data_IF_315913996189
#
_entry.id   IF_315913996189
#
_cell.length_a   1.000
_cell.length_b   1.000
_cell.length_c   1.000
_cell.angle_alpha   90.00
_cell.angle_beta   90.00
_cell.angle_gamma   90.00
#
_symmetry.space_group_name_H-M   'P 1'
#
loop_
_entity.id
_entity.type
_entity.pdbx_description
1 polymer ?
#
# COMPACT_ATOMS: atom_id res chain seq x y z
N UNK A 1 -3.86 -16.38 21.81
CA UNK A 1 -4.86 -15.28 21.46
C UNK A 1 -3.88 -13.97 20.77
N UNK A 2 -3.70 -14.34 19.30
CA UNK A 2 -2.70 -13.48 18.22
C UNK A 2 -2.81 -12.23 18.65
N UNK A 3 -1.75 -11.43 18.22
CA UNK A 3 -1.32 -10.20 18.52
C UNK A 3 -2.45 -8.82 17.83
N UNK A 4 -2.87 -9.36 16.41
CA UNK A 4 -3.91 -8.41 16.35
C UNK A 4 -5.16 -8.69 17.55
N UNK A 5 -5.46 -9.62 17.69
CA UNK A 5 -6.73 -10.21 18.82
C UNK A 5 -6.66 -9.34 19.99
N UNK A 6 -5.12 -8.86 20.16
CA UNK A 6 -5.22 -8.50 22.03
C UNK A 6 -5.30 -6.91 21.35
N UNK A 7 -4.29 -6.59 20.27
CA UNK A 7 -4.82 -5.29 19.68
C UNK A 7 -6.49 -4.70 19.91
N UNK A 8 -7.04 -6.02 19.59
CA UNK A 8 -8.75 -5.95 19.14
C UNK A 8 -9.16 -5.73 20.65
N UNK A 9 -9.05 -6.50 21.21
CA UNK A 9 -9.41 -6.26 22.65
C UNK A 9 -9.11 -5.02 23.57
N UNK A 10 -8.42 -4.33 23.32
CA UNK A 10 -7.92 -3.45 23.69
C UNK A 10 -9.01 -2.30 24.31
N UNK A 11 -9.29 -1.78 25.00
CA UNK A 11 -10.32 -1.05 25.81
C UNK A 11 -9.99 0.29 25.04
N UNK A 12 -9.15 0.86 23.99
CA UNK A 12 -8.66 1.91 23.50
C UNK A 12 -9.38 2.23 22.27
N UNK A 13 -10.21 1.12 21.73
CA UNK A 13 -11.06 1.45 20.69
C UNK A 13 -12.38 1.91 21.52
N UNK A 14 -12.72 3.70 21.22
CA UNK A 14 -13.94 3.54 21.35
C UNK A 14 -14.88 2.71 20.44
N UNK A 15 -15.72 1.40 20.95
CA UNK A 15 -16.31 0.77 20.01
C UNK A 15 -17.45 1.86 19.59
N UNK A 16 -17.26 1.45 18.34
CA UNK A 16 -18.40 1.87 17.38
C UNK A 16 -19.87 1.95 17.98
N UNK A 17 -20.91 2.48 18.16
CA UNK A 17 -21.78 2.47 18.03
C UNK A 17 -22.15 1.53 16.67
N UNK A 18 -23.58 0.86 16.66
CA UNK A 18 -24.02 0.25 15.57
C UNK A 18 -24.23 1.27 14.40
N UNK A 19 -24.18 1.16 13.21
CA UNK A 19 -23.59 1.83 12.14
C UNK A 19 -24.82 3.12 11.89
N UNK A 20 -24.05 4.28 12.03
CA UNK A 20 -25.10 5.56 12.49
C UNK A 20 -25.76 5.96 10.64
N UNK A 21 -24.80 5.70 9.53
CA UNK A 21 -25.28 5.89 8.41
C UNK A 21 -24.89 4.44 7.40
N UNK A 22 -26.67 4.24 6.95
CA UNK A 22 -26.52 2.85 6.25
C UNK A 22 -25.63 3.01 4.93
N UNK A 23 -25.01 1.36 4.87
CA UNK A 23 -24.38 1.33 3.38
C UNK A 23 -24.78 1.71 2.11
N UNK A 24 -24.31 1.89 1.37
CA UNK A 24 -24.68 2.10 -0.03
C UNK A 24 -24.68 0.85 -0.75
N UNK A 25 -25.95 0.63 -1.72
CA UNK A 25 -26.07 -0.08 -2.07
C UNK A 25 -25.83 -0.09 -3.61
N UNK A 26 -26.15 -0.56 -4.70
CA UNK A 26 -25.66 -0.53 -6.32
C UNK A 26 -26.40 0.63 -7.06
N UNK A 27 -27.43 1.32 -5.87
CA UNK A 27 -28.09 2.24 -6.62
C UNK A 27 -27.36 3.73 -5.90
N UNK A 28 -26.28 3.78 -4.84
CA UNK A 28 -25.79 4.58 -3.59
C UNK A 28 -24.16 4.11 -4.96
N UNK A 29 -23.71 3.51 -5.19
CA UNK A 29 -22.13 3.11 -5.79
C UNK A 29 -22.37 3.19 -7.38
N UNK A 30 -23.36 3.19 -7.60
CA UNK A 30 -23.65 2.60 -9.31
C UNK A 30 -22.96 1.76 -9.85
N UNK A 31 -23.38 0.76 -11.15
CA UNK A 31 -23.02 -0.51 -11.45
C UNK A 31 -21.53 -0.36 -11.67
N UNK A 32 -20.78 -0.02 -11.98
CA UNK A 32 -19.65 0.40 -12.03
C UNK A 32 -18.67 -0.16 -10.89
N UNK A 33 -18.88 1.21 -9.88
CA UNK A 33 -18.22 0.82 -8.65
C UNK A 33 -18.83 -0.37 -8.02
N UNK A 34 -20.08 -0.32 -7.95
CA UNK A 34 -20.52 -1.70 -7.40
C UNK A 34 -20.08 -3.19 -7.81
N UNK A 35 -19.85 -3.26 -8.81
CA UNK A 35 -19.15 -4.33 -9.60
C UNK A 35 -18.19 -4.53 -9.15
N UNK A 36 -17.11 -3.28 -8.92
CA UNK A 36 -15.67 -3.49 -8.80
C UNK A 36 -15.26 -4.23 -7.19
N UNK A 37 -16.16 -3.07 -6.42
CA UNK A 37 -16.47 -3.65 -4.62
C UNK A 37 -16.93 -4.88 -4.55
N UNK A 38 -17.96 -5.65 -5.64
CA UNK A 38 -18.04 -7.18 -5.57
C UNK A 38 -16.95 -8.23 -6.19
N UNK A 39 -16.32 -7.51 -7.22
CA UNK A 39 -15.15 -8.30 -7.33
C UNK A 39 -13.90 -8.08 -6.93
N UNK A 40 -13.43 -7.21 -5.84
CA UNK A 40 -12.35 -7.34 -4.93
C UNK A 40 -12.65 -8.15 -3.42
N UNK A 41 -14.10 -7.67 -2.74
CA UNK A 41 -14.12 -7.90 -1.86
C UNK A 41 -14.12 -9.33 -1.28
N UNK A 42 -14.00 -10.49 -2.82
CA UNK A 42 -13.88 -11.86 -1.53
C UNK A 42 -12.36 -12.44 -1.88
N UNK A 43 -11.33 -11.58 -2.18
CA UNK A 43 -9.94 -11.28 -2.26
C UNK A 43 -9.74 -11.16 -0.37
N UNK A 44 -10.20 -10.21 0.19
CA UNK A 44 -10.03 -9.64 1.56
C UNK A 44 -11.39 -11.26 2.45
N UNK A 45 -11.63 -12.43 1.87
CA UNK A 45 -12.52 -12.92 2.39
C UNK A 45 -13.81 -12.51 2.71
N UNK A 46 -14.25 -11.11 2.14
CA UNK A 46 -15.38 -10.55 2.25
C UNK A 46 -16.61 -10.52 1.31
N UNK A 47 -17.58 -10.29 1.70
CA UNK A 47 -18.93 -9.85 0.65
C UNK A 47 -19.05 -8.83 0.14
N UNK A 48 -18.14 -7.89 0.71
CA UNK A 48 -18.46 -6.21 0.52
C UNK A 48 -16.87 -5.19 0.97
N UNK A 49 -17.10 -3.97 0.67
CA UNK A 49 -16.09 -3.15 1.29
C UNK A 49 -16.45 -1.98 1.90
N UNK A 50 -16.46 -2.25 3.82
CA UNK A 50 -17.56 -1.01 4.03
C UNK A 50 -17.32 0.77 3.81
N UNK A 51 -16.10 0.80 3.74
CA UNK A 51 -14.92 1.84 3.31
C UNK A 51 -15.92 2.29 1.89
N UNK A 52 -16.25 1.67 1.25
CA UNK A 52 -16.46 1.93 -0.39
C UNK A 52 -17.55 1.90 -0.02
N UNK A 53 -18.41 1.32 0.42
CA UNK A 53 -20.05 1.16 0.88
C UNK A 53 -20.64 2.47 1.42
N UNK A 54 -19.67 3.08 2.17
CA UNK A 54 -20.06 4.34 3.16
C UNK A 54 -19.69 5.41 2.40
N UNK A 55 -18.79 5.41 1.89
CA UNK A 55 -17.76 6.35 0.70
C UNK A 55 -18.74 7.48 -0.34
N UNK A 56 -18.92 5.49 -1.16
CA UNK A 56 -19.42 5.61 -2.48
C UNK A 56 -20.97 6.13 -2.20
N UNK A 57 -21.36 6.84 -0.98
CA UNK A 57 -23.20 7.37 -1.31
C UNK A 57 -23.09 8.28 -1.72
N UNK A 58 -21.98 9.35 -1.88
CA UNK A 58 -21.88 10.45 -2.87
C UNK A 58 -21.24 10.40 -3.90
N UNK A 59 -21.40 10.10 -4.91
CA UNK A 59 -20.29 9.72 -6.23
C UNK A 59 -19.38 10.71 -6.57
N UNK A 60 -20.12 12.30 -6.46
CA UNK A 60 -19.54 13.63 -6.83
C UNK A 60 -17.89 13.30 -5.50
N UNK A 61 -18.28 13.15 -4.39
CA UNK A 61 -17.03 13.78 -3.47
C UNK A 61 -16.43 12.19 -3.84
N UNK A 62 -17.11 10.66 -3.86
CA UNK A 62 -16.17 9.52 -3.78
C UNK A 62 -15.35 10.02 -5.57
N UNK A 63 -15.51 10.59 -6.38
CA UNK A 63 -14.64 10.36 -7.74
C UNK A 63 -14.13 11.49 -7.68
N UNK A 64 -14.01 12.63 -6.53
CA UNK A 64 -12.75 13.31 -6.22
C UNK A 64 -11.85 12.80 -5.04
N UNK A 65 -12.25 12.35 -4.16
CA UNK A 65 -11.27 11.78 -3.15
C UNK A 65 -10.55 10.51 -3.49
N UNK A 66 -10.96 10.05 -4.26
CA UNK A 66 -10.28 8.45 -4.92
C UNK A 66 -9.04 9.07 -5.25
N UNK A 67 -8.63 10.17 -6.39
CA UNK A 67 -7.22 9.77 -6.75
C UNK A 67 -6.74 10.79 -5.86
N UNK A 68 -7.06 12.14 -4.54
CA UNK A 68 -6.52 12.17 -3.73
C UNK A 68 -5.34 11.57 -2.37
N UNK A 69 -6.80 10.82 -2.64
CA UNK A 69 -6.61 9.42 -1.40
C UNK A 69 -5.04 8.30 -1.97
N UNK A 70 -5.34 8.49 -3.42
CA UNK A 70 -4.23 7.58 -3.73
C UNK A 70 -3.17 8.35 -4.37
N UNK A 71 -3.39 9.26 -4.64
CA UNK A 71 -1.54 10.30 -4.18
C UNK A 71 -1.39 10.79 -2.95
N UNK A 72 -1.82 10.43 -2.10
CA UNK A 72 -1.45 10.44 -0.37
C UNK A 72 -0.70 9.21 -0.56
N UNK A 73 -1.64 8.31 -0.24
CA UNK A 73 -1.38 6.85 0.41
C UNK A 73 0.01 6.35 -0.89
N UNK A 74 0.25 6.90 -1.83
CA UNK A 74 1.39 6.05 -2.83
C UNK A 74 2.41 7.66 -2.92
N UNK A 75 2.63 8.35 -1.92
CA UNK A 75 3.49 9.15 -1.63
C UNK A 75 4.95 8.74 -1.77
N UNK A 76 6.32 9.82 -1.81
CA UNK A 76 7.50 9.13 -1.48
C UNK A 76 7.91 9.17 -0.29
N UNK A 77 7.16 8.84 0.61
CA UNK A 77 7.42 8.37 1.97
C UNK A 77 8.06 6.96 1.81
N UNK A 78 7.35 6.11 0.95
CA UNK A 78 7.29 5.27 0.62
C UNK A 78 6.63 4.00 1.83
N UNK A 79 6.35 2.68 1.24
CA UNK A 79 5.15 1.97 2.13
C UNK A 79 5.02 1.37 3.46
N UNK A 80 6.31 1.17 3.99
CA UNK A 80 7.01 0.97 5.10
C UNK A 80 6.40 2.46 5.94
N UNK A 81 6.95 3.52 5.88
CA UNK A 81 7.01 4.44 6.19
C UNK A 81 5.15 5.18 6.36
N UNK A 82 4.31 4.86 5.36
CA UNK A 82 3.03 5.12 5.41
C UNK A 82 2.10 4.61 5.98
N UNK A 83 2.11 2.81 5.89
CA UNK A 83 1.73 2.26 6.84
C UNK A 83 2.31 2.28 8.43
N UNK A 84 3.01 2.50 8.66
CA UNK A 84 3.37 3.46 10.29
C UNK A 84 3.04 4.30 10.43
N UNK A 85 3.00 5.25 9.72
CA UNK A 85 1.94 6.56 10.66
C UNK A 85 0.78 6.66 10.40
N UNK A 86 0.11 5.54 9.24
CA UNK A 86 -1.26 5.39 9.05
C UNK A 86 -1.71 4.78 10.64
N UNK A 87 -0.79 3.70 10.64
CA UNK A 87 -1.43 2.72 11.97
C UNK A 87 -1.35 4.13 13.37
N UNK A 88 -0.17 4.58 13.01
CA UNK A 88 -0.41 5.86 14.53
C UNK A 88 -1.39 6.34 14.44
N UNK A 89 -1.54 7.15 13.50
CA UNK A 89 -2.66 8.43 13.37
C UNK A 89 -4.05 7.43 13.69
N UNK A 90 -3.86 5.84 12.89
CA UNK A 90 -5.36 5.45 13.57
C UNK A 90 -5.87 5.03 15.12
N UNK A 91 -4.66 4.69 15.59
CA UNK A 91 -4.23 4.28 17.04
C UNK A 91 -4.50 5.76 18.04
N UNK A 92 -4.12 7.14 17.52
CA UNK A 92 -4.16 8.13 17.73
C UNK A 92 -6.31 8.60 17.93
N UNK A 93 -6.42 8.32 16.78
CA UNK A 93 -7.86 8.57 16.37
C UNK A 93 -8.98 7.57 17.10
N UNK A 94 -8.13 6.51 17.95
CA UNK A 94 -9.07 4.96 17.91
C UNK A 94 -9.96 4.61 17.06
N UNK A 95 -9.38 4.85 15.74
CA UNK A 95 -10.47 4.21 14.50
C UNK A 95 -9.55 3.17 14.37
N UNK A 96 -11.04 1.95 15.19
CA UNK A 96 -10.44 0.66 14.94
C UNK A 96 -10.64 0.19 13.66
N UNK A 97 -11.46 0.30 12.83
CA UNK A 97 -11.69 -0.05 10.94
C UNK A 97 -10.27 0.30 10.38
N UNK A 98 -9.73 1.67 10.19
CA UNK A 98 -8.54 1.79 9.69
C UNK A 98 -7.63 1.02 10.26
N UNK A 99 -7.21 1.17 11.56
CA UNK A 99 -6.35 0.43 12.26
C UNK A 99 -6.10 -1.25 11.48
N UNK A 100 -7.30 -1.86 11.76
CA UNK A 100 -7.67 -3.48 11.39
C UNK A 100 -7.13 -3.45 10.12
N UNK A 101 -7.28 -2.34 9.14
CA UNK A 101 -7.12 -3.07 7.66
C UNK A 101 -5.84 -2.77 7.39
N UNK A 102 -5.45 -1.50 8.16
CA UNK A 102 -3.91 -1.46 7.43
C UNK A 102 -2.67 -2.41 8.80
N UNK A 103 -3.19 -2.77 9.57
CA UNK A 103 -2.04 -4.03 10.46
C UNK A 103 -2.23 -4.82 9.84
N UNK A 104 -2.98 -5.85 8.66
CA UNK A 104 -3.33 -6.29 7.70
C UNK A 104 -1.80 -5.83 6.63
N UNK A 105 -2.72 -5.21 6.19
CA UNK A 105 -1.63 -4.78 4.58
C UNK A 105 -0.88 -4.05 4.99
N UNK A 106 -0.08 -3.61 6.27
CA UNK A 106 1.18 -3.45 6.10
C UNK A 106 2.28 -4.47 6.26
N UNK A 107 1.67 -5.28 6.24
CA UNK A 107 2.90 -6.66 5.49
C UNK A 107 3.27 -6.29 4.28
N UNK A 108 2.85 -6.02 3.51
CA UNK A 108 2.86 -5.68 2.12
C UNK A 108 3.70 -4.38 2.16
N UNK A 109 3.98 -3.84 2.97
CA UNK A 109 5.31 -3.12 3.69
C UNK A 109 6.15 -3.48 3.93
N UNK A 110 6.36 -4.54 4.72
CA UNK A 110 7.32 -5.03 5.27
C UNK A 110 7.43 -5.19 6.78
N UNK A 111 6.03 -4.45 7.61
CA UNK A 111 5.97 -4.69 9.01
C UNK A 111 5.86 -5.92 9.55
N UNK A 112 6.28 -5.93 10.41
CA UNK A 112 5.68 -7.47 11.29
C UNK A 112 4.38 -6.88 12.15
N UNK A 113 3.91 -7.93 12.62
CA UNK A 113 2.97 -7.67 14.02
C UNK A 113 3.47 -7.19 15.25
N UNK A 114 4.66 -7.87 15.43
CA UNK A 114 5.26 -6.65 16.55
C UNK A 114 6.07 -5.42 16.27
N UNK A 115 5.93 -5.49 15.06
CA UNK A 115 6.06 -3.99 14.52
C UNK A 115 4.86 -2.85 15.16
N UNK A 116 3.79 -3.88 14.34
CA UNK A 116 2.29 -3.06 14.93
C UNK A 116 2.01 -3.04 16.05
N UNK A 117 2.22 -3.88 17.31
CA UNK A 117 2.09 -3.47 18.42
C UNK A 117 3.26 -2.55 18.92
N UNK A 118 4.39 -2.74 18.75
CA UNK A 118 5.00 -1.66 19.25
C UNK A 118 4.78 -0.44 18.52
N UNK A 119 4.24 0.59 17.31
CA UNK A 119 3.41 1.45 16.67
C UNK A 119 2.45 1.52 17.67
N UNK A 120 1.50 1.27 17.99
CA UNK A 120 0.07 0.85 18.55
C UNK A 120 0.70 1.75 20.45
N UNK A 121 2.11 0.53 20.97
CA UNK A 121 2.55 1.47 22.22
C UNK A 121 2.86 2.66 22.34
N UNK A 122 3.55 2.83 21.27
CA UNK A 122 4.04 4.46 20.99
C UNK A 122 5.37 4.40 21.15
N UNK A 123 5.91 5.87 20.73
CA UNK A 123 7.54 6.38 20.05
C UNK A 123 8.40 5.89 21.41
N UNK A 124 7.98 5.63 22.46
CA UNK A 124 9.27 4.92 23.51
C UNK A 124 8.77 3.85 23.73
N UNK A 125 8.35 2.72 22.57
CA UNK A 125 8.48 1.30 22.65
C UNK A 125 9.29 0.43 22.14
N UNK A 126 10.36 -0.24 22.99
CA UNK A 126 11.70 -1.14 22.81
C UNK A 126 11.26 -1.52 21.57
N UNK A 127 12.63 -1.66 21.27
CA UNK A 127 12.89 -2.12 20.11
C UNK A 127 12.38 -1.43 18.30
N UNK A 128 12.19 -0.04 18.34
CA UNK A 128 11.72 0.87 17.07
C UNK A 128 13.39 1.39 16.98
N UNK A 129 13.21 1.29 15.42
CA UNK A 129 14.69 2.02 15.11
C UNK A 129 14.32 3.57 15.56
N UNK A 130 15.16 4.69 15.16
CA UNK A 130 15.31 5.96 15.39
C UNK A 130 14.50 6.74 14.85
N UNK A 131 14.65 6.54 13.31
CA UNK A 131 13.03 6.85 12.06
C UNK A 131 12.26 6.62 12.49
N UNK A 132 11.33 5.13 12.88
CA UNK A 132 10.28 4.99 13.65
C UNK A 132 9.62 6.02 14.39
N UNK A 133 10.56 6.26 15.60
CA UNK A 133 10.30 7.20 16.85
C UNK A 133 9.78 8.16 16.72
N UNK A 134 11.30 8.90 15.39
CA UNK A 134 10.63 10.09 14.84
C UNK A 134 9.67 10.21 14.25
N UNK A 135 9.25 9.61 13.38
CA UNK A 135 7.96 9.53 12.69
C UNK A 135 6.50 9.37 13.93
N UNK A 136 6.68 8.26 14.52
CA UNK A 136 5.71 8.29 15.76
C UNK A 136 5.32 9.42 16.72
N UNK A 137 6.51 9.77 17.04
CA UNK A 137 6.48 11.33 17.06
C UNK A 137 5.76 12.58 17.19
N UNK A 138 6.32 12.51 15.89
CA UNK A 138 5.52 13.41 14.50
C UNK A 138 4.53 13.21 14.34
N UNK A 139 3.92 12.06 14.21
CA UNK A 139 2.57 11.96 14.25
C UNK A 139 1.48 12.25 15.69
N UNK A 140 2.16 11.95 16.21
CA UNK A 140 1.45 12.23 18.09
C UNK A 140 1.13 13.49 17.93
N UNK A 141 2.33 14.15 18.09
CA UNK A 141 2.53 16.26 17.59
C UNK A 141 1.59 16.27 16.82
N UNK A 142 1.52 16.07 15.45
CA UNK A 142 0.44 16.42 14.70
C UNK A 142 -1.27 16.08 14.90
N UNK A 143 -1.59 15.04 16.05
CA UNK A 143 -3.01 14.55 16.43
C UNK A 143 -2.75 15.83 17.11
N UNK A 144 -2.01 15.84 18.71
CA UNK A 144 -2.62 16.77 19.56
C UNK A 144 -2.03 17.88 19.54
N UNK A 145 -1.45 18.47 18.78
CA UNK A 145 -1.14 20.23 18.53
C UNK A 145 -1.65 20.59 17.38
N UNK A 146 -1.92 19.92 16.23
CA UNK A 146 -1.86 20.13 14.98
C UNK A 146 -1.03 20.88 13.76
N UNK A 147 0.27 20.28 14.95
CA UNK A 147 1.95 21.11 14.49
C UNK A 147 3.18 20.18 14.55
N UNK A 148 4.04 20.16 14.42
CA UNK A 148 5.52 19.10 14.32
C UNK A 148 5.96 19.82 15.18
N UNK A 149 6.47 19.78 16.36
CA UNK A 149 7.49 20.52 17.51
C UNK A 149 9.00 20.56 16.66
N UNK A 150 9.29 21.79 17.09
CA UNK A 150 10.49 21.98 16.75
C UNK A 150 11.79 20.76 16.52
N UNK A 151 12.03 20.38 17.73
CA UNK A 151 13.09 19.06 17.88
C UNK A 151 12.82 18.31 16.98
N UNK A 152 11.30 17.97 17.12
CA UNK A 152 10.89 16.79 16.08
C UNK A 152 11.44 17.15 14.67
N UNK A 153 10.73 18.31 14.07
CA UNK A 153 11.23 18.64 12.88
C UNK A 153 12.18 18.64 12.26
N UNK A 154 13.35 18.85 13.19
CA UNK A 154 14.90 18.88 13.29
C UNK A 154 15.47 17.59 12.85
N UNK A 155 14.69 16.69 13.53
CA UNK A 155 14.83 15.29 13.52
C UNK A 155 14.24 14.44 12.56
N UNK A 156 13.48 14.49 11.99
CA UNK A 156 12.77 14.69 10.35
C UNK A 156 13.92 14.84 9.25
N UNK A 157 14.19 16.19 9.21
CA UNK A 157 15.12 16.79 8.72
C UNK A 157 16.16 15.82 8.32
N UNK A 158 16.96 15.06 9.54
CA UNK A 158 17.84 14.21 8.89
C UNK A 158 17.58 13.09 8.15
N UNK A 159 16.57 12.97 7.84
CA UNK A 159 16.22 11.58 6.50
C UNK A 159 15.04 11.90 5.87
N UNK A 160 14.22 13.20 6.02
CA UNK A 160 13.03 13.20 5.28
C UNK A 160 13.62 14.62 4.84
N UNK A 161 13.30 14.98 3.23
CA UNK A 161 13.51 16.08 2.70
C UNK A 161 12.33 17.21 2.94
N UNK A 162 12.03 18.91 2.53
CA UNK A 162 10.90 19.31 2.73
C UNK A 162 9.54 18.88 1.96
N UNK A 163 10.07 18.13 0.83
CA UNK A 163 8.65 17.31 0.01
C UNK A 163 8.11 15.92 1.05
N UNK A 164 8.79 15.83 1.45
CA UNK A 164 8.16 14.58 2.52
C UNK A 164 7.80 15.15 3.86
N UNK A 165 8.19 15.70 4.56
CA UNK A 165 7.98 16.42 5.26
C UNK A 165 6.56 16.63 5.51
N UNK A 166 6.27 17.79 3.93
CA UNK A 166 4.77 18.30 3.77
C UNK A 166 3.73 17.26 3.77
N UNK A 167 4.31 15.98 2.84
CA UNK A 167 3.45 14.57 2.21
C UNK A 167 3.19 13.87 4.02
N UNK A 168 3.78 13.51 4.92
CA UNK A 168 4.30 13.42 6.24
C UNK A 168 2.41 14.07 6.88
N UNK A 169 3.05 15.47 6.90
CA UNK A 169 1.76 16.50 7.70
C UNK A 169 0.25 15.98 6.41
N UNK A 170 0.46 16.39 5.32
CA UNK A 170 -0.94 15.43 4.73
C UNK A 170 -1.47 14.16 4.81
N UNK A 171 -0.39 13.26 4.94
CA UNK A 171 -0.67 11.90 5.05
C UNK A 171 -1.23 11.53 6.55
N UNK A 172 -1.21 12.40 7.42
CA UNK A 172 -1.67 12.09 9.06
C UNK A 172 -2.66 12.80 9.14
N UNK A 173 -3.30 14.43 8.24
CA UNK A 173 -4.45 14.88 8.26
C UNK A 173 -5.41 14.19 7.09
N UNK A 174 -5.07 13.58 6.16
CA UNK A 174 -5.79 12.43 5.70
C UNK A 174 -6.60 11.45 6.29
N UNK A 175 -5.51 10.68 7.04
CA UNK A 175 -6.59 9.91 7.68
C UNK A 175 -7.35 10.07 9.05
N UNK A 176 -6.48 11.25 9.55
CA UNK A 176 -7.63 12.00 10.80
C UNK A 176 -9.22 12.30 10.22
N UNK A 177 -9.07 12.78 8.95
CA UNK A 177 -10.26 13.08 7.93
C UNK A 177 -11.05 11.95 8.16
N UNK A 178 -10.64 10.77 7.50
CA UNK A 178 -11.04 9.51 7.28
C UNK A 178 -11.32 8.55 8.69
N UNK A 179 -10.40 8.68 10.00
CA UNK A 179 -11.23 8.48 10.79
C UNK A 179 -12.26 9.05 11.72
N UNK A 180 -12.19 10.35 11.64
CA UNK A 180 -13.30 11.02 11.81
C UNK A 180 -14.70 10.84 10.91
N UNK A 181 -14.70 10.50 9.61
CA UNK A 181 -15.40 10.12 8.95
C UNK A 181 -16.28 8.37 9.05
N UNK A 182 -15.31 7.64 9.32
CA UNK A 182 -15.78 6.07 9.78
C UNK A 182 -16.36 6.17 10.63
N UNK A 183 -15.65 6.34 12.27
CA UNK A 183 -16.12 6.69 13.13
C UNK A 183 -17.40 7.06 13.48
N UNK A 184 -17.57 7.90 12.59
CA UNK A 184 -18.98 9.08 12.89
C UNK A 184 -20.29 8.15 12.34
N UNK A 185 -19.54 7.37 11.13
CA UNK A 185 -20.85 6.33 10.40
C UNK A 185 -20.82 4.94 10.71
N UNK A 186 -19.96 4.92 12.16
CA UNK A 186 -19.90 3.41 12.64
C UNK A 186 -19.09 2.57 12.03
N UNK A 187 -18.22 2.71 10.98
CA UNK A 187 -17.63 2.04 10.20
C UNK A 187 -16.98 0.47 11.63
N UNK A 188 -17.28 -0.68 11.08
CA UNK A 188 -16.53 -1.76 11.89
C UNK A 188 -15.84 -2.80 10.74
N UNK A 189 -14.73 -3.25 11.04
CA UNK A 189 -14.29 -4.19 10.16
C UNK A 189 -15.42 -5.43 9.45
N UNK A 190 -15.20 -5.86 8.17
CA UNK A 190 -16.32 -6.97 7.89
C UNK A 190 -15.84 -8.37 8.74
N UNK A 191 -16.60 -8.91 8.97
CA UNK A 191 -16.87 -10.22 9.60
C UNK A 191 -15.91 -11.49 8.38
N UNK A 192 -15.14 -12.02 9.28
CA UNK A 192 -14.33 -13.09 8.44
C UNK A 192 -12.98 -12.15 7.51
N UNK A 193 -12.99 -11.01 7.78
CA UNK A 193 -11.78 -10.13 6.97
C UNK A 193 -10.30 -10.86 7.16
N UNK A 194 -9.49 -11.14 6.17
CA UNK A 194 -8.26 -11.73 5.94
C UNK A 194 -8.49 -13.22 7.00
N UNK A 195 -9.24 -13.70 7.19
CA UNK A 195 -9.20 -15.08 7.59
C UNK A 195 -9.71 -16.24 6.49
N UNK A 196 -10.07 -15.64 5.33
CA UNK A 196 -10.56 -16.72 4.18
C UNK A 196 -9.94 -15.67 3.30
N UNK A 197 -10.14 -16.99 1.90
CA UNK A 197 -9.48 -16.07 0.64
C UNK A 197 -8.10 -16.14 0.02
N UNK A 198 -7.56 -15.79 -0.49
CA UNK A 198 -5.84 -15.37 -1.64
C UNK A 198 -5.47 -14.97 -0.19
N UNK A 199 -6.08 -13.99 0.76
CA UNK A 199 -4.76 -12.99 1.15
C UNK A 199 -5.39 -13.38 2.97
N UNK A 200 -5.61 -14.59 2.95
CA UNK A 200 -5.32 -14.65 4.50
C UNK A 200 -4.19 -15.34 4.98
N UNK A 201 -3.02 -15.22 4.45
CA UNK A 201 -1.63 -14.93 4.88
C UNK A 201 -1.35 -14.09 5.89
N UNK A 202 -2.19 -12.57 5.33
CA UNK A 202 -1.97 -11.36 5.37
C UNK A 202 -2.18 -11.53 7.44
N UNK A 203 -2.66 -12.62 8.18
CA UNK A 203 -3.19 -12.73 9.67
C UNK A 203 -2.20 -13.72 10.05
N UNK A 204 -1.25 -14.28 9.45
CA UNK A 204 -0.33 -15.49 9.96
C UNK A 204 0.52 -14.23 10.63
N UNK A 205 1.11 -14.73 11.90
CA UNK A 205 1.56 -14.14 12.78
C UNK A 205 3.31 -15.24 12.51
N UNK A 206 4.42 -13.79 11.87
CA UNK A 206 5.40 -14.53 11.68
C UNK A 206 6.45 -13.12 11.95
N UNK A 207 7.61 -13.38 12.60
CA UNK A 207 8.18 -13.00 13.87
C UNK A 207 9.46 -11.77 12.84
N UNK A 208 8.81 -11.95 11.40
CA UNK A 208 9.63 -10.92 10.48
C UNK A 208 9.69 -10.04 9.83
N UNK A 209 9.82 -8.94 9.85
CA UNK A 209 9.61 -7.75 8.61
C UNK A 209 9.85 -8.24 7.10
N UNK A 210 8.95 -9.27 6.73
CA UNK A 210 9.25 -9.13 5.12
C UNK A 210 7.87 -9.34 4.36
N UNK A 211 7.68 -9.16 3.57
CA UNK A 211 6.77 -8.72 2.54
C UNK A 211 5.80 -10.04 2.08
N UNK A 212 6.22 -11.31 2.39
CA UNK A 212 5.72 -12.73 2.38
C UNK A 212 6.10 -13.77 2.68
N UNK A 213 5.94 -14.53 3.57
CA UNK A 213 6.91 -15.78 4.29
C UNK A 213 6.97 -16.31 3.09
N UNK A 214 8.02 -17.45 2.86
CA UNK A 214 8.74 -18.03 1.64
C UNK A 214 8.48 -18.95 1.36
N UNK A 215 7.11 -19.47 2.05
CA UNK A 215 6.53 -20.91 1.95
C UNK A 215 4.65 -20.10 1.09
N UNK A 216 4.72 -19.18 0.73
CA UNK A 216 3.54 -18.72 -0.34
C UNK A 216 3.44 -19.05 -1.43
N UNK A 217 2.06 -19.72 -1.64
CA UNK A 217 1.63 -20.99 -2.83
C UNK A 217 1.70 -20.28 -4.42
N UNK A 218 2.60 -20.70 -5.01
CA UNK A 218 2.22 -20.28 -6.52
C UNK A 218 1.40 -19.22 -7.10
N UNK A 219 0.04 -20.20 -6.72
CA UNK A 219 -1.12 -19.93 -7.09
C UNK A 219 -1.43 -18.43 -6.50
N UNK A 220 -1.23 -18.12 -5.62
CA UNK A 220 -1.80 -17.32 -4.73
C UNK A 220 -0.60 -15.54 -5.02
N UNK A 221 0.14 -16.40 -5.48
CA UNK A 221 0.92 -15.07 -6.23
C UNK A 221 0.06 -14.70 -7.62
N UNK A 222 0.13 -15.94 -8.39
CA UNK A 222 -0.75 -15.50 -9.66
C UNK A 222 -2.32 -14.53 -9.60
N UNK A 223 -3.02 -14.84 -8.43
CA UNK A 223 -4.37 -14.10 -8.00
C UNK A 223 -3.86 -12.49 -7.88
N UNK A 224 -3.48 -12.78 -6.76
CA UNK A 224 -2.86 -10.96 -6.53
C UNK A 224 -2.41 -10.03 -7.57
N UNK A 225 -1.30 -10.44 -8.41
CA UNK A 225 -1.13 -10.03 -9.51
C UNK A 225 -2.04 -9.63 -10.82
N UNK A 226 -3.13 -10.59 -10.70
CA UNK A 226 -4.61 -10.22 -11.67
C UNK A 226 -5.52 -9.57 -11.31
N UNK A 227 -5.11 -8.82 -10.07
CA UNK A 227 -6.22 -7.87 -9.21
C UNK A 227 -5.76 -6.60 -9.23
N UNK A 228 -4.59 -6.74 -8.99
CA UNK A 228 -3.50 -5.34 -9.34
C UNK A 228 -3.68 -4.96 -10.12
N UNK A 229 -4.37 -5.35 -11.30
CA UNK A 229 -4.22 -4.87 -12.86
C UNK A 229 -5.45 -4.12 -12.79
N UNK A 230 -6.33 -4.14 -11.28
CA UNK A 230 -8.01 -3.17 -11.53
C UNK A 230 -7.49 -1.97 -10.64
N UNK A 231 -6.86 -1.62 -9.89
CA UNK A 231 -6.07 -0.52 -9.22
C UNK A 231 -4.92 0.28 -9.45
N UNK A 232 -4.14 -0.82 -10.00
CA UNK A 232 -2.68 -0.30 -10.80
C UNK A 232 -2.71 0.86 -11.29
N UNK A 233 -3.34 1.07 -12.53
CA UNK A 233 -3.14 1.99 -13.08
C UNK A 233 -3.65 3.84 -12.45
N UNK A 234 -4.69 3.36 -11.13
CA UNK A 234 -5.16 4.62 -10.23
C UNK A 234 -3.77 4.68 -8.92
N UNK A 235 -3.58 3.88 -8.64
CA UNK A 235 -2.68 3.89 -7.19
C UNK A 235 -0.94 3.68 -8.23
N UNK A 236 -0.06 4.56 -7.59
CA UNK A 236 1.14 5.04 -7.26
C UNK A 236 2.15 3.91 -6.11
N UNK A 237 2.73 3.09 -6.33
CA UNK A 237 4.02 3.31 -8.01
C UNK A 237 3.47 2.16 -8.46
N UNK A 238 2.71 1.68 -8.90
CA UNK A 238 2.10 0.19 -9.43
C UNK A 238 1.47 1.19 -11.14
N UNK A 239 2.14 -0.05 -11.84
CA UNK A 239 2.36 0.42 -13.66
C UNK A 239 1.79 -0.91 -14.24
N UNK A 240 1.57 -0.89 -15.26
CA UNK A 240 1.03 -2.77 -16.07
C UNK A 240 1.92 -2.69 -17.14
N UNK A 241 2.77 -3.68 -16.97
CA UNK A 241 3.65 -4.03 -17.81
C UNK A 241 2.97 -5.10 -19.10
N UNK A 242 3.24 -4.76 -20.51
CA UNK A 242 2.61 -5.10 -21.67
C UNK A 242 3.59 -6.10 -22.22
N UNK A 243 3.41 -7.05 -22.41
CA UNK A 243 4.34 -7.95 -23.09
C UNK A 243 3.97 -9.02 -23.77
N UNK A 244 4.42 -9.49 -24.77
CA UNK A 244 4.12 -10.97 -25.73
C UNK A 244 4.98 -11.81 -25.28
N UNK A 245 3.72 -12.87 -25.01
CA UNK A 245 4.39 -14.64 -24.45
C UNK A 245 5.37 -14.84 -26.11
N UNK A 246 6.38 -15.09 -25.24
CA UNK A 246 7.39 -16.09 -25.65
C UNK A 246 7.55 -17.14 -26.94
N UNK A 247 5.94 -18.13 -26.35
CA UNK A 247 5.60 -19.39 -26.97
C UNK A 247 4.31 -19.34 -27.57
N UNK A 248 2.98 -18.42 -26.92
CA UNK A 248 1.96 -18.13 -27.16
C UNK A 248 1.43 -16.78 -28.29
N UNK A 249 2.59 -16.11 -28.55
CA UNK A 249 2.16 -15.10 -29.15
C UNK A 249 1.51 -13.87 -28.95
N UNK A 250 0.54 -14.41 -28.05
CA UNK A 250 -0.58 -13.02 -26.82
C UNK A 250 -0.03 -12.11 -26.34
N UNK A 251 -0.45 -10.86 -26.24
CA UNK A 251 -0.21 -9.66 -25.71
C UNK A 251 -1.08 -10.23 -24.16
N UNK A 252 -0.41 -9.81 -23.14
CA UNK A 252 -0.20 -9.64 -21.97
C UNK A 252 -0.01 -8.81 -21.08
N UNK A 253 -0.97 -8.37 -20.03
CA UNK A 253 -0.75 -7.23 -18.96
C UNK A 253 -0.29 -7.71 -17.73
N UNK A 254 0.58 -7.10 -17.16
CA UNK A 254 1.17 -7.68 -15.86
C UNK A 254 0.82 -6.23 -14.49
N UNK A 255 0.52 -6.21 -13.57
CA UNK A 255 1.11 -5.18 -12.46
C UNK A 255 1.72 -5.65 -12.09
N UNK A 256 2.98 -4.40 -11.82
CA UNK A 256 4.18 -4.24 -11.20
C UNK A 256 4.25 -3.18 -10.46
N UNK A 257 4.91 -3.34 -9.24
CA UNK A 257 5.49 -1.70 -8.74
C UNK A 257 6.85 -1.50 -9.80
N UNK A 258 6.72 -0.23 -10.48
CA UNK A 258 7.42 0.03 -11.09
C UNK A 258 7.91 1.75 -10.87
N UNK A 259 8.92 2.17 -10.67
CA UNK A 259 9.10 3.00 -10.15
C UNK A 259 10.14 4.05 -11.75
N UNK A 260 9.94 5.01 -12.03
CA UNK A 260 10.64 6.16 -13.06
C UNK A 260 11.80 6.31 -11.95
N UNK A 261 13.07 6.44 -12.88
CA UNK A 261 13.99 7.71 -12.33
C UNK A 261 14.60 7.85 -13.82
N UNK A 262 14.21 8.84 -13.70
CA UNK A 262 14.64 10.03 -15.85
C UNK A 262 13.90 8.86 -16.72
N UNK A 263 14.97 8.86 -17.47
CA UNK A 263 14.33 7.67 -18.87
C UNK A 263 14.37 6.01 -18.09
N UNK A 264 14.73 5.98 -16.84
CA UNK A 264 14.45 4.56 -16.44
C UNK A 264 13.15 3.98 -15.87
N UNK A 265 12.80 2.67 -16.32
CA UNK A 265 11.81 2.46 -15.75
C UNK A 265 12.24 1.25 -14.46
N UNK A 266 12.24 1.22 -12.84
CA UNK A 266 12.59 0.23 -12.04
C UNK A 266 11.19 -0.75 -11.51
N UNK A 267 11.65 -1.83 -12.10
CA UNK A 267 10.48 -2.83 -11.62
C UNK A 267 11.11 -3.64 -10.02
N UNK A 268 10.65 -3.92 -9.24
CA UNK A 268 10.74 -4.45 -8.34
C UNK A 268 10.30 -6.09 -8.43
N UNK A 269 11.83 -7.47 -8.31
CA UNK A 269 10.60 -8.30 -8.43
C UNK A 269 10.70 -9.17 -7.09
N UNK A 270 9.97 -8.99 -6.01
CA UNK A 270 9.85 -9.84 -5.22
C UNK A 270 9.41 -11.16 -5.36
N UNK A 271 9.29 -11.65 -6.21
CA UNK A 271 9.03 -13.34 -6.74
C UNK A 271 9.92 -13.52 -7.53
N UNK A 272 11.11 -12.62 -7.65
CA UNK A 272 12.12 -13.55 -8.10
C UNK A 272 12.30 -13.36 -10.07
N UNK A 273 13.20 -13.51 -10.79
CA UNK A 273 13.38 -13.02 -12.02
C UNK A 273 12.69 -14.36 -13.25
N UNK A 274 12.04 -15.49 -12.43
CA UNK A 274 12.03 -16.72 -13.39
C UNK A 274 10.08 -16.51 -13.59
N UNK A 275 9.63 -15.78 -13.39
CA UNK A 275 8.33 -14.99 -13.60
C UNK A 275 8.43 -15.17 -15.44
N UNK A 276 7.28 -16.02 -15.65
CA UNK A 276 7.41 -15.77 -17.34
C UNK A 276 7.13 -14.16 -17.90
N UNK A 277 6.48 -12.89 -17.54
CA UNK A 277 6.45 -12.03 -18.08
C UNK A 277 7.66 -11.32 -17.80
N UNK A 278 8.91 -11.51 -16.79
CA UNK A 278 10.01 -11.19 -16.98
C UNK A 278 11.02 -11.54 -17.97
N UNK A 279 10.57 -13.14 -18.12
CA UNK A 279 11.44 -13.95 -19.21
C UNK A 279 11.00 -13.64 -20.74
N UNK A 280 9.39 -13.04 -20.84
CA UNK A 280 9.24 -12.75 -22.27
C UNK A 280 9.93 -11.48 -22.77
N UNK A 281 9.87 -10.48 -21.85
CA UNK A 281 10.28 -9.42 -21.75
C UNK A 281 12.25 -9.42 -22.12
N UNK A 282 12.60 -10.07 -21.45
CA UNK A 282 13.84 -9.97 -21.39
C UNK A 282 14.21 -10.90 -22.90
N UNK A 283 13.39 -12.07 -23.48
CA UNK A 283 13.32 -12.53 -24.43
C UNK A 283 13.11 -11.49 -26.07
N UNK A 284 12.33 -11.06 -25.76
CA UNK A 284 11.68 -9.87 -26.61
C UNK A 284 12.83 -8.56 -26.53
N UNK A 285 13.67 -8.06 -25.51
CA UNK A 285 14.11 -7.06 -25.17
C UNK A 285 13.07 -6.27 -25.31
N UNK A 286 11.91 -6.27 -25.33
CA UNK A 286 10.75 -4.71 -25.44
C UNK A 286 9.75 -4.75 -24.85
N UNK A 287 9.27 -3.83 -24.84
CA UNK A 287 7.50 -4.15 -24.20
C UNK A 287 7.17 -2.77 -24.21
N UNK A 288 6.02 -2.74 -23.38
CA UNK A 288 5.10 -1.85 -22.63
C UNK A 288 5.34 -1.12 -21.01
N UNK A 289 5.42 0.17 -21.12
CA UNK A 289 4.56 -0.19 -19.63
C UNK A 289 3.25 1.04 -19.95
N UNK A 290 2.32 0.55 -19.11
CA UNK A 290 1.33 1.63 -18.98
C UNK A 290 0.82 2.21 -17.19
N UNK A 291 0.70 3.27 -17.74
CA UNK A 291 0.75 4.10 -16.35
C UNK A 291 -0.61 5.36 -16.54
N UNK A 292 -1.12 5.66 -15.77
CA UNK A 292 -2.18 6.58 -15.82
C UNK A 292 -3.17 6.56 -17.23
N UNK A 293 -3.24 5.51 -17.81
CA UNK A 293 -3.94 5.11 -19.09
C UNK A 293 -3.05 5.50 -19.96
N UNK A 294 -2.04 6.27 -20.11
CA UNK A 294 -0.56 6.43 -21.21
C UNK A 294 0.15 5.19 -21.15
N UNK A 295 -0.01 4.19 -22.35
CA UNK A 295 1.31 3.09 -22.95
C UNK A 295 2.31 3.93 -23.52
N UNK A 296 3.64 3.47 -22.75
CA UNK A 296 5.09 3.84 -23.13
C UNK A 296 5.56 2.83 -23.75
N UNK A 297 6.62 2.97 -24.60
CA UNK A 297 7.72 1.71 -25.20
C UNK A 297 8.54 1.53 -24.20
N UNK A 298 9.17 0.58 -23.84
CA UNK A 298 10.33 -0.09 -22.80
C UNK A 298 11.02 -0.81 -23.97
N UNK A 299 12.47 -0.96 -24.17
CA UNK A 299 13.72 -1.48 -24.25
C UNK A 299 14.81 -1.97 -23.57
N UNK A 300 16.19 -1.79 -23.67
CA UNK A 300 16.94 -2.26 -23.07
C UNK A 300 16.44 -3.56 -21.47
N UNK A 301 15.83 -4.08 -21.74
CA UNK A 301 15.46 -4.63 -20.81
C UNK A 301 16.79 -5.68 -19.98
N UNK A 302 17.19 -5.57 -18.45
CA UNK A 302 17.80 -6.37 -17.90
C UNK A 302 17.70 -6.70 -16.70
N UNK A 303 17.54 -7.64 -15.97
CA UNK A 303 17.60 -8.25 -14.32
C UNK A 303 18.97 -7.69 -14.22
N UNK A 304 19.00 -7.05 -12.62
CA UNK A 304 19.79 -6.78 -11.90
C UNK A 304 19.46 -6.47 -10.20
N UNK A 305 20.80 -5.89 -9.52
CA UNK A 305 20.45 -6.13 -8.12
C UNK A 305 20.73 -4.75 -7.99
N UNK A 306 19.96 -4.16 -6.95
CA UNK A 306 20.55 -2.82 -6.52
C UNK A 306 21.73 -2.44 -6.24
N UNK A 307 22.95 -2.87 -5.72
CA UNK A 307 24.44 -2.92 -5.74
C UNK A 307 24.52 -2.19 -7.26
N UNK A 308 24.68 -3.75 -8.04
CA UNK A 308 25.08 -3.32 -10.23
C UNK A 308 24.52 -2.51 -10.41
N UNK A 309 23.41 -2.14 -10.45
CA UNK A 309 22.62 -0.99 -10.81
C UNK A 309 22.84 0.50 -10.62
N UNK A 310 23.32 0.58 -8.97
CA UNK A 310 24.20 2.12 -8.72
C UNK A 310 23.50 3.02 -9.04
N UNK A 311 23.41 4.68 -9.32
CA UNK A 311 22.58 5.61 -9.29
C UNK A 311 21.65 5.19 -10.35
N UNK A 312 21.10 4.22 -10.82
CA UNK A 312 20.06 3.92 -11.59
C UNK A 312 18.33 4.32 -10.85
N UNK A 313 18.91 3.63 -9.10
CA UNK A 313 17.85 3.12 -8.33
C UNK A 313 18.01 4.64 -7.35
N UNK A 314 16.85 5.18 -7.34
CA UNK A 314 16.53 6.51 -6.62
C UNK A 314 17.05 5.98 -5.09
N UNK A 315 17.86 7.02 -4.55
CA UNK A 315 18.48 6.71 -3.16
C UNK A 315 17.18 5.88 -2.20
N UNK A 316 15.99 7.06 -2.03
CA UNK A 316 15.18 6.50 -1.35
C UNK A 316 14.33 5.63 -1.45
N UNK A 317 14.71 4.49 -2.77
CA UNK A 317 13.71 3.19 -3.02
C UNK A 317 14.22 2.26 -2.60
N UNK A 318 16.44 2.40 -2.65
CA UNK A 318 17.54 1.71 -2.91
C UNK A 318 17.18 0.66 -1.37
N UNK A 319 16.56 1.01 -0.38
CA UNK A 319 16.56 0.15 1.05
C UNK A 319 15.47 -1.16 0.66
N UNK A 320 14.18 -0.65 -0.01
CA UNK A 320 13.17 -1.62 -0.07
C UNK A 320 13.83 -2.32 -1.42
N UNK A 321 14.39 -1.99 -2.51
CA UNK A 321 14.53 -2.86 -3.65
C UNK A 321 15.79 -3.85 -3.49
N UNK A 322 16.74 -3.31 -1.96
CA UNK A 322 17.74 -4.15 -2.09
C UNK A 322 17.36 -5.68 -1.41
N UNK A 323 16.25 -5.83 -1.12
CA UNK A 323 15.61 -6.97 -0.41
C UNK A 323 15.28 -7.80 -1.80
N UNK A 324 15.74 -7.53 -3.29
CA UNK A 324 14.72 -8.19 -4.36
C UNK A 324 15.77 -8.20 -5.60
N UNK A 325 15.49 -8.58 -6.04
CA UNK A 325 16.15 -8.24 -7.98
C UNK A 325 15.31 -7.45 -8.22
N UNK A 326 15.75 -6.91 -9.60
CA UNK A 326 15.20 -5.38 -10.17
C UNK A 326 15.69 -6.05 -11.76
N UNK A 327 13.87 -5.72 -12.22
CA UNK A 327 14.37 -5.82 -13.99
C UNK A 327 14.31 -3.93 -14.20
N UNK A 328 15.44 -3.31 -14.76
CA UNK A 328 15.88 -2.12 -15.52
C UNK A 328 15.32 -2.20 -16.48
N UNK A 329 14.37 -1.02 -17.26
CA UNK A 329 14.76 -0.79 -19.08
C UNK A 329 14.13 0.25 -19.06
N UNK A 330 14.91 0.60 -20.28
CA UNK A 330 14.65 1.97 -20.94
C UNK A 330 13.26 2.63 -21.46
N UNK A 331 12.58 3.81 -20.81
CA UNK A 331 11.44 4.31 -21.96
C UNK A 331 11.79 5.09 -22.84
N UNK A 332 11.49 4.18 -24.08
CA UNK A 332 11.74 5.21 -25.29
C UNK A 332 11.60 6.08 -25.53
N UNK A 333 9.91 6.16 -25.18
CA UNK A 333 9.00 7.49 -25.24
C UNK A 333 8.45 8.57 -24.31
N UNK A 334 9.66 8.85 -23.31
CA UNK A 334 9.72 10.21 -22.39
C UNK A 334 8.70 10.63 -21.92
N UNK A 335 7.68 11.58 -22.86
CA UNK A 335 7.03 12.69 -22.89
C UNK A 335 6.01 13.11 -21.77
#
# INVERSE_FOLDING_TARGET
MNAVARLAASPHWAHADPPKIAPGGLRALGPRTWLYVKAVAPLFGTRGIRFADLTGRDRAVFRAYLPYSAAIVSSGLGRATTELVTLRTAWNCGAWYEFAHHAALSRFGGLSIDTVERIAAGPDAPGLHPRQRALLRATDELHADRAVAPGTLAELRGFLDEYRVAELCLLVGHYEMLAMFLKSAGAVPEEGAFERGPLRWLRREDDSDRLAPASLPALNRRLLNRIQIHYAPYLPPYAVIVHRGRTSGKVYRTPVMALRHGRHLIVALPYGDRADWVRNLLHADRGGVERLGRLHRIGAVRVTDVPSAGDLVPASARPLLRLTKILVAEIEDPR
#
